data_IF_343083287494
#
_entry.id   IF_343083287494
#
_cell.length_a   1.000
_cell.length_b   1.000
_cell.length_c   1.000
_cell.angle_alpha   90.00
_cell.angle_beta   90.00
_cell.angle_gamma   90.00
#
_symmetry.space_group_name_H-M   'P 1'
#
loop_
_entity.id
_entity.type
_entity.pdbx_description
1 polymer ?
#
# COMPACT_ATOMS: atom_id res chain seq x y z
N UNK A 1 -51.36 -21.93 -79.86
CA UNK A 1 -51.73 -22.14 -78.64
C UNK A 1 -50.60 -21.25 -77.91
N UNK A 2 -50.34 -20.66 -77.54
CA UNK A 2 -51.32 -19.92 -76.31
C UNK A 2 -51.01 -20.34 -75.06
N UNK A 3 -50.05 -19.42 -74.40
CA UNK A 3 -49.94 -18.76 -72.80
C UNK A 3 -48.45 -18.61 -72.50
N UNK A 4 -48.23 -17.00 -72.48
CA UNK A 4 -48.45 -16.16 -71.27
C UNK A 4 -46.96 -16.54 -70.27
N UNK A 5 -46.26 -15.27 -70.32
CA UNK A 5 -46.00 -14.24 -69.75
C UNK A 5 -46.67 -14.54 -68.38
N UNK A 6 -45.29 -14.55 -67.23
CA UNK A 6 -45.27 -14.24 -66.60
C UNK A 6 -43.72 -13.85 -65.88
N UNK A 7 -43.71 -12.39 -65.80
CA UNK A 7 -42.41 -12.32 -64.68
C UNK A 7 -42.34 -12.28 -63.39
N UNK A 8 -41.59 -13.61 -62.59
CA UNK A 8 -41.85 -13.65 -61.44
C UNK A 8 -41.12 -12.53 -60.52
N UNK A 9 -42.30 -12.03 -59.50
CA UNK A 9 -41.80 -10.52 -58.68
C UNK A 9 -40.83 -10.94 -58.11
N UNK A 10 -39.55 -9.80 -57.65
CA UNK A 10 -38.27 -10.68 -57.07
C UNK A 10 -39.55 -10.65 -55.46
N UNK A 11 -39.18 -11.56 -55.12
CA UNK A 11 -39.26 -11.48 -53.31
C UNK A 11 -39.17 -10.65 -52.61
N UNK A 12 -39.20 -9.83 -51.77
CA UNK A 12 -39.14 -9.11 -51.07
C UNK A 12 -38.61 -9.63 -49.93
N UNK A 13 -37.78 -10.61 -49.56
CA UNK A 13 -36.62 -10.80 -48.71
C UNK A 13 -36.86 -9.82 -47.30
N UNK A 14 -37.69 -10.51 -46.38
CA UNK A 14 -38.34 -9.39 -45.34
C UNK A 14 -36.76 -8.53 -45.03
N UNK A 15 -36.52 -7.58 -45.38
CA UNK A 15 -35.99 -7.36 -44.76
C UNK A 15 -36.25 -6.58 -43.13
N UNK A 16 -34.89 -7.08 -42.77
CA UNK A 16 -35.21 -6.48 -40.84
C UNK A 16 -35.41 -4.83 -40.98
N UNK A 17 -36.32 -4.55 -39.90
CA UNK A 17 -36.80 -3.25 -40.52
C UNK A 17 -35.60 -2.44 -39.84
N UNK A 18 -35.70 -1.15 -41.05
CA UNK A 18 -34.66 0.01 -40.79
C UNK A 18 -34.06 -0.02 -39.23
N UNK A 19 -35.45 0.16 -38.22
CA UNK A 19 -35.09 0.21 -37.03
C UNK A 19 -34.43 -1.02 -36.08
N UNK A 20 -34.24 -2.40 -36.56
CA UNK A 20 -33.95 -3.24 -36.15
C UNK A 20 -31.93 -3.57 -36.90
N UNK A 21 -31.98 -3.29 -37.80
CA UNK A 21 -30.58 -2.46 -38.04
C UNK A 21 -29.64 -1.88 -37.41
N UNK A 22 -30.47 -0.77 -36.99
CA UNK A 22 -30.28 0.39 -36.46
C UNK A 22 -29.81 0.11 -34.62
N UNK A 23 -30.79 -1.05 -34.32
CA UNK A 23 -30.63 -1.23 -33.26
C UNK A 23 -29.57 -2.20 -32.87
N UNK A 24 -29.13 -3.09 -34.25
CA UNK A 24 -28.11 -4.22 -34.00
C UNK A 24 -26.47 -3.26 -33.80
N UNK A 25 -26.64 -2.27 -34.73
CA UNK A 25 -25.49 -1.29 -34.88
C UNK A 25 -25.38 -1.04 -33.65
N UNK A 26 -26.40 0.01 -32.87
CA UNK A 26 -26.45 0.78 -31.59
C UNK A 26 -25.74 -0.61 -30.64
N UNK A 27 -26.13 -1.89 -30.09
CA UNK A 27 -26.02 -2.47 -29.77
C UNK A 27 -24.26 -2.95 -29.81
N UNK A 28 -23.73 -3.51 -31.19
CA UNK A 28 -22.32 -3.27 -31.52
C UNK A 28 -21.25 -2.39 -31.42
N UNK A 29 -21.84 -1.31 -31.50
CA UNK A 29 -21.68 0.38 -31.21
C UNK A 29 -21.18 0.16 -29.40
N UNK A 30 -22.34 -0.04 -28.48
CA UNK A 30 -21.85 -0.34 -27.24
C UNK A 30 -21.07 -1.41 -26.71
N UNK A 31 -20.76 -2.19 -27.28
CA UNK A 31 -20.55 -3.68 -26.96
C UNK A 31 -19.12 -2.84 -27.04
N UNK A 32 -18.45 -2.73 -28.59
CA UNK A 32 -17.29 -2.23 -28.77
C UNK A 32 -16.56 -1.10 -27.74
N UNK A 33 -17.46 -0.39 -27.68
CA UNK A 33 -17.36 1.06 -26.53
C UNK A 33 -17.15 0.22 -25.11
N UNK A 34 -17.95 -0.92 -24.65
CA UNK A 34 -18.08 -1.58 -23.73
C UNK A 34 -16.15 -1.91 -23.35
N UNK A 35 -16.09 -2.96 -24.14
CA UNK A 35 -14.40 -3.37 -24.50
C UNK A 35 -13.68 -2.69 -24.56
N UNK A 36 -13.52 -1.22 -25.04
CA UNK A 36 -12.69 -0.37 -25.35
C UNK A 36 -12.60 0.34 -23.64
N UNK A 37 -13.79 0.30 -22.84
CA UNK A 37 -13.73 1.32 -21.72
C UNK A 37 -13.15 0.10 -20.71
N UNK A 38 -13.49 -1.28 -20.44
CA UNK A 38 -12.46 -2.55 -19.33
C UNK A 38 -11.26 -2.47 -19.96
N UNK A 39 -10.38 -2.21 -21.44
CA UNK A 39 -9.55 -2.21 -21.47
C UNK A 39 -8.71 -1.06 -21.44
N UNK A 40 -9.26 -0.21 -21.16
CA UNK A 40 -8.79 1.37 -21.06
C UNK A 40 -8.62 1.45 -19.23
N UNK A 41 -9.48 1.13 -18.36
CA UNK A 41 -9.43 1.05 -17.06
C UNK A 41 -8.20 -0.51 -16.89
N UNK A 42 -8.29 -1.47 -17.52
CA UNK A 42 -7.16 -2.28 -17.19
C UNK A 42 -5.94 -1.68 -17.04
N UNK A 43 -5.73 -1.04 -18.05
CA UNK A 43 -3.86 -0.53 -18.64
C UNK A 43 -3.81 0.35 -17.61
N UNK A 44 -5.02 1.33 -16.72
CA UNK A 44 -4.86 2.25 -15.78
C UNK A 44 -4.07 1.15 -14.69
N UNK A 45 -4.52 0.41 -13.83
CA UNK A 45 -3.93 -0.64 -12.53
C UNK A 45 -2.70 -0.97 -13.31
N UNK A 46 -2.43 -1.59 -14.35
CA UNK A 46 -1.34 -1.97 -14.53
C UNK A 46 -0.18 -0.97 -14.51
N UNK A 47 -0.40 0.89 -14.73
CA UNK A 47 0.79 1.46 -14.70
C UNK A 47 0.25 2.23 -13.38
N UNK A 48 -0.79 2.01 -12.28
CA UNK A 48 -0.25 2.23 -10.99
C UNK A 48 0.35 0.96 -10.43
N UNK A 49 0.20 0.21 -10.41
CA UNK A 49 1.05 -0.72 -10.07
C UNK A 49 2.49 -0.81 -10.41
N UNK A 50 2.93 -0.19 -11.66
CA UNK A 50 4.08 0.53 -12.24
C UNK A 50 5.17 1.17 -11.43
N UNK A 51 3.98 2.28 -10.92
CA UNK A 51 4.75 3.40 -10.40
C UNK A 51 4.44 3.04 -8.42
N UNK A 52 3.71 2.32 -7.85
CA UNK A 52 4.03 1.93 -6.44
C UNK A 52 4.42 0.65 -6.78
N UNK A 53 5.28 -0.06 -7.32
CA UNK A 53 6.64 -1.12 -7.44
C UNK A 53 8.10 -0.42 -7.28
N UNK A 54 7.78 1.11 -7.73
CA UNK A 54 9.09 1.82 -7.70
C UNK A 54 8.85 2.41 -6.30
N UNK A 55 7.54 2.68 -4.88
CA UNK A 55 7.43 3.51 -4.30
C UNK A 55 7.77 2.35 -3.23
N UNK A 56 7.25 0.91 -3.25
CA UNK A 56 6.73 0.14 -2.32
C UNK A 56 7.93 -1.17 -2.73
N UNK A 57 9.29 -0.71 -3.35
CA UNK A 57 10.65 -1.34 -3.99
C UNK A 57 9.72 -2.75 -4.84
N UNK A 58 9.03 -3.34 -5.11
CA UNK A 58 8.59 -4.63 -5.39
C UNK A 58 6.96 -4.66 -5.87
N UNK A 59 6.74 -5.02 -7.20
CA UNK A 59 5.69 -5.49 -8.02
C UNK A 59 4.87 -6.01 -7.16
N UNK A 60 5.24 -7.24 -6.13
CA UNK A 60 4.09 -7.76 -4.74
C UNK A 60 4.15 -6.86 -3.82
N UNK A 61 4.55 -6.28 -3.50
CA UNK A 61 3.92 -5.16 -2.23
C UNK A 61 3.50 -4.05 -3.51
N UNK A 62 3.41 -4.03 -4.27
CA UNK A 62 2.64 -2.70 -5.16
C UNK A 62 0.86 -3.55 -5.22
N UNK A 63 1.43 -4.40 -6.01
CA UNK A 63 -0.03 -5.18 -6.07
C UNK A 63 -0.83 -5.36 -4.57
N UNK A 64 -0.14 -6.40 -3.18
CA UNK A 64 -0.86 -6.17 -2.08
C UNK A 64 -1.40 -5.35 -1.84
N UNK A 65 -0.94 -4.19 -1.88
CA UNK A 65 -1.45 -2.60 -1.38
C UNK A 65 -2.79 -2.62 -2.18
N UNK A 66 -2.72 -2.40 -3.45
CA UNK A 66 -3.70 -2.22 -4.54
C UNK A 66 -4.73 -2.96 -4.02
N UNK A 67 -4.25 -4.73 -4.05
CA UNK A 67 -5.37 -5.07 -3.45
C UNK A 67 -6.04 -4.98 -2.29
N UNK A 68 -5.53 -4.55 -0.95
CA UNK A 68 -6.15 -4.20 0.40
C UNK A 68 -6.38 -2.66 0.51
N UNK A 69 -6.43 -1.91 -1.15
CA UNK A 69 -7.32 -0.51 -0.65
C UNK A 69 -8.59 -1.11 -1.40
N UNK A 70 -8.65 -1.79 -2.12
CA UNK A 70 -9.77 -2.56 -2.43
C UNK A 70 -10.73 -3.72 -1.54
N UNK A 71 -10.10 -3.93 -0.51
CA UNK A 71 -10.84 -5.40 0.14
C UNK A 71 -9.51 -4.72 1.49
N UNK A 72 -9.98 -3.43 2.17
CA UNK A 72 -9.86 -3.75 4.07
C UNK A 72 -10.45 -4.51 4.43
N UNK A 73 -9.10 -5.33 5.48
CA UNK A 73 -9.09 -5.63 6.89
C UNK A 73 -9.75 -6.80 6.09
N UNK A 74 -8.60 -7.67 4.87
CA UNK A 74 -8.20 -8.69 4.65
C UNK A 74 -7.13 -9.55 5.41
N UNK A 75 -7.03 -10.95 5.48
CA UNK A 75 -6.07 -11.71 5.78
C UNK A 75 -5.14 -11.94 4.88
N UNK A 76 -4.17 -12.56 5.43
CA UNK A 76 -3.07 -13.19 4.61
C UNK A 76 -3.50 -13.96 3.79
N UNK A 77 -4.70 -14.78 3.85
CA UNK A 77 -4.56 -15.82 3.37
C UNK A 77 -5.86 -15.22 1.93
N UNK A 78 -6.90 -14.43 2.28
CA UNK A 78 -7.34 -13.51 1.37
C UNK A 78 -6.79 -12.53 0.42
N UNK A 79 -5.76 -12.51 0.90
CA UNK A 79 -4.89 -11.34 0.01
C UNK A 79 -4.23 -12.20 -0.94
N UNK A 80 -3.78 -13.40 -0.66
CA UNK A 80 -2.91 -14.47 -1.32
C UNK A 80 -3.93 -15.22 -2.78
N UNK A 81 -4.96 -15.43 -2.27
CA UNK A 81 -6.21 -15.80 -2.96
C UNK A 81 -6.78 -14.62 -4.35
N UNK A 82 -6.30 -13.71 -3.56
CA UNK A 82 -7.00 -12.15 -4.53
C UNK A 82 -6.10 -12.36 -5.49
N UNK A 83 -5.33 -11.87 -5.16
CA UNK A 83 -3.46 -11.14 -5.68
C UNK A 83 -3.18 -12.20 -6.86
N UNK A 84 -3.31 -13.75 -6.44
CA UNK A 84 -2.82 -15.18 -7.24
C UNK A 84 -1.49 -15.11 -6.55
N UNK A 85 -0.60 -14.60 -5.66
CA UNK A 85 0.31 -14.85 -4.90
C UNK A 85 0.62 -15.90 -4.11
N UNK A 86 1.51 -16.17 -3.76
CA UNK A 86 2.38 -17.37 -3.49
C UNK A 86 1.98 -17.27 -1.48
N UNK A 87 1.27 -17.77 -0.81
CA UNK A 87 0.79 -17.09 0.82
C UNK A 87 1.81 -17.44 1.98
N UNK A 88 3.02 -17.60 1.28
CA UNK A 88 4.45 -17.39 1.88
C UNK A 88 5.32 -15.73 1.55
N UNK A 89 4.99 -15.61 0.34
CA UNK A 89 5.23 -14.74 -0.09
C UNK A 89 4.33 -13.66 0.70
N UNK A 90 2.89 -13.61 0.64
CA UNK A 90 2.47 -12.63 1.34
C UNK A 90 2.21 -12.32 2.54
N UNK A 91 2.72 -13.90 3.27
CA UNK A 91 2.99 -12.70 4.81
C UNK A 91 4.28 -12.61 4.69
N UNK A 92 5.25 -12.86 4.43
CA UNK A 92 6.65 -12.12 4.38
C UNK A 92 6.63 -10.39 4.03
N UNK A 93 5.42 -10.07 2.75
CA UNK A 93 5.55 -8.98 1.95
C UNK A 93 4.35 -8.09 2.88
N UNK A 94 3.49 -8.47 3.74
CA UNK A 94 2.78 -8.01 4.89
C UNK A 94 3.42 -7.98 6.11
N UNK A 95 4.43 -8.49 6.55
CA UNK A 95 5.23 -8.14 7.30
C UNK A 95 5.90 -6.93 7.40
N UNK A 96 6.85 -6.95 5.91
CA UNK A 96 7.60 -5.86 5.67
C UNK A 96 7.03 -4.81 5.54
N UNK A 97 5.96 -4.35 5.01
CA UNK A 97 4.80 -3.55 4.67
C UNK A 97 4.31 -2.60 5.57
N UNK A 98 3.97 -4.01 6.94
CA UNK A 98 3.70 -3.45 8.22
C UNK A 98 4.36 -2.59 9.16
N UNK A 99 5.89 -3.12 9.12
CA UNK A 99 6.79 -2.84 9.07
C UNK A 99 7.48 -1.32 8.83
N UNK A 100 7.32 -1.03 7.96
CA UNK A 100 7.31 0.03 7.17
C UNK A 100 6.19 1.49 7.10
N UNK A 101 5.33 0.67 8.21
CA UNK A 101 3.99 1.29 8.03
C UNK A 101 2.69 1.34 6.89
N UNK A 102 3.61 0.95 5.97
CA UNK A 102 2.52 1.18 4.98
C UNK A 102 0.83 0.43 4.93
N UNK A 103 1.28 -0.45 5.44
CA UNK A 103 0.17 -1.14 6.03
C UNK A 103 -0.42 -1.62 7.53
N UNK A 104 -1.62 -1.12 7.80
CA UNK A 104 -2.06 -1.60 9.64
C UNK A 104 -2.38 -3.10 9.49
N UNK A 105 -1.66 -3.18 10.98
CA UNK A 105 -2.30 -4.89 11.14
C UNK A 105 -3.16 -5.06 12.12
N UNK A 106 -3.71 -5.95 12.34
CA UNK A 106 -5.11 -5.74 13.68
C UNK A 106 -5.72 -7.04 13.51
N UNK A 107 -6.03 -7.88 15.02
CA UNK A 107 -6.37 -9.29 15.28
C UNK A 107 -7.35 -8.95 15.29
N UNK A 108 -8.21 -9.86 14.22
CA UNK A 108 -9.81 -10.24 14.50
C UNK A 108 -10.30 -10.53 15.75
N UNK A 109 -11.62 -9.90 16.07
CA UNK A 109 -11.76 -10.74 17.17
C UNK A 109 -12.77 -11.64 16.76
N UNK A 110 -12.67 -12.76 17.26
CA UNK A 110 -13.31 -13.70 16.80
C UNK A 110 -13.92 -14.55 18.55
N UNK A 111 -15.14 -14.71 19.08
CA UNK A 111 -15.59 -15.13 20.35
C UNK A 111 -15.16 -16.62 20.78
N UNK A 112 -14.21 -17.04 19.58
CA UNK A 112 -13.94 -18.69 19.61
C UNK A 112 -12.34 -19.35 20.38
N UNK A 113 -12.49 -20.31 20.64
CA UNK A 113 -10.87 -20.70 21.02
C UNK A 113 -10.40 -20.92 19.87
N UNK A 114 -9.51 -20.08 18.92
CA UNK A 114 -8.58 -20.57 18.19
C UNK A 114 -7.96 -19.35 17.69
N UNK A 115 -7.04 -19.22 17.52
CA UNK A 115 -5.66 -18.48 16.95
C UNK A 115 -6.58 -17.25 15.92
N UNK A 116 -7.02 -16.23 16.31
CA UNK A 116 -7.05 -14.96 15.91
C UNK A 116 -6.45 -14.48 14.45
N UNK A 117 -6.55 -14.82 13.39
CA UNK A 117 -5.83 -14.31 12.06
C UNK A 117 -5.69 -12.88 12.18
N UNK A 118 -4.49 -12.35 11.79
CA UNK A 118 -4.43 -10.79 11.50
C UNK A 118 -4.85 -10.48 10.26
N UNK A 119 -5.51 -9.09 10.24
CA UNK A 119 -6.51 -8.79 9.39
C UNK A 119 -5.32 -7.01 8.79
N UNK A 120 -4.88 -6.87 7.66
CA UNK A 120 -4.27 -5.84 6.96
C UNK A 120 -5.42 -4.58 6.46
N UNK A 121 -5.19 -3.41 6.84
CA UNK A 121 -5.44 -2.48 6.02
C UNK A 121 -4.11 -1.32 5.31
N UNK A 122 -4.46 -1.29 3.89
CA UNK A 122 -3.61 -0.08 3.45
C UNK A 122 -3.58 1.35 3.88
N UNK A 123 -2.68 2.07 4.53
CA UNK A 123 -2.95 3.45 4.49
C UNK A 123 -3.22 4.33 3.07
N UNK A 124 -3.97 5.48 3.48
CA UNK A 124 -4.12 6.09 2.31
C UNK A 124 -2.84 6.73 1.18
N UNK A 125 -3.05 6.44 -0.14
CA UNK A 125 -1.93 7.24 -1.01
C UNK A 125 -1.32 8.30 -0.55
N UNK A 126 -1.94 9.31 -0.22
CA UNK A 126 -1.64 10.56 0.35
C UNK A 126 -0.79 10.14 1.47
N UNK A 127 -0.77 9.26 2.39
CA UNK A 127 -0.01 9.08 3.57
C UNK A 127 1.07 8.45 2.76
N UNK A 128 0.78 7.33 2.03
CA UNK A 128 2.12 6.45 1.67
C UNK A 128 3.13 7.76 0.77
N UNK A 129 2.31 8.83 0.02
CA UNK A 129 3.82 9.72 -0.88
C UNK A 129 3.97 10.60 0.89
N UNK A 130 3.49 10.52 1.53
CA UNK A 130 3.46 11.82 2.71
C UNK A 130 5.21 11.33 3.20
N UNK A 131 5.25 9.92 3.34
CA UNK A 131 6.34 9.00 3.71
C UNK A 131 6.93 9.24 3.24
N UNK A 132 7.52 8.66 2.21
CA UNK A 132 8.33 8.38 0.66
C UNK A 132 9.01 9.89 0.87
N UNK A 133 8.23 11.08 0.97
CA UNK A 133 8.54 12.93 0.97
C UNK A 133 9.83 12.99 2.40
N UNK A 134 9.45 12.41 3.42
CA UNK A 134 10.17 12.19 4.55
C UNK A 134 11.13 11.55 4.20
N UNK A 135 11.13 10.21 4.12
CA UNK A 135 12.66 9.95 3.36
C UNK A 135 13.36 10.34 2.95
N UNK A 136 12.74 10.60 1.96
CA UNK A 136 13.97 11.44 0.94
C UNK A 136 14.67 12.63 1.56
N UNK A 137 13.79 13.52 2.43
CA UNK A 137 14.20 14.48 2.59
C UNK A 137 15.34 14.04 3.93
N UNK A 138 15.40 13.39 4.52
CA UNK A 138 16.02 12.62 5.53
C UNK A 138 17.18 12.41 4.95
N UNK A 139 17.03 11.96 3.97
CA UNK A 139 18.22 11.21 3.10
C UNK A 139 19.31 12.49 2.72
N UNK A 140 18.35 13.31 1.92
CA UNK A 140 19.02 14.98 1.45
C UNK A 140 19.73 15.33 2.48
N UNK A 141 19.00 15.99 3.75
CA UNK A 141 19.76 16.27 4.81
C UNK A 141 20.65 15.37 5.37
N UNK A 142 21.16 14.08 5.41
CA UNK A 142 22.16 13.09 5.98
C UNK A 142 23.31 13.45 4.83
N UNK A 143 22.59 13.32 3.60
CA UNK A 143 23.99 14.02 2.69
C UNK A 143 24.54 15.63 2.92
N UNK A 144 23.41 16.20 2.65
CA UNK A 144 23.88 18.26 3.05
C UNK A 144 24.61 18.43 4.58
N UNK A 145 24.32 17.42 5.52
CA UNK A 145 25.09 16.98 7.18
C UNK A 145 26.31 16.63 7.07
N UNK A 146 26.81 15.45 5.68
CA UNK A 146 27.91 15.15 5.30
C UNK A 146 28.64 16.04 4.56
N UNK A 147 28.69 16.67 3.56
CA UNK A 147 29.40 17.39 2.79
C UNK A 147 29.75 18.90 4.04
N UNK A 148 28.68 19.48 4.57
CA UNK A 148 29.28 20.27 5.36
C UNK A 148 30.51 19.96 6.52
N UNK A 149 30.27 18.63 6.96
CA UNK A 149 31.55 17.81 7.34
C UNK A 149 32.89 17.54 6.93
N UNK A 150 32.56 17.19 5.79
CA UNK A 150 33.99 16.34 5.04
C UNK A 150 34.72 17.86 3.78
N UNK A 151 34.33 18.70 3.88
CA UNK A 151 34.82 20.56 3.62
C UNK A 151 34.52 21.75 2.57
N UNK A 152 32.77 21.29 2.46
CA UNK A 152 32.04 22.88 2.33
C UNK A 152 31.75 24.14 3.27
N UNK A 153 32.93 24.75 3.76
CA UNK A 153 33.25 26.15 3.83
C UNK A 153 32.49 26.58 5.42
N UNK A 154 32.74 26.92 6.45
CA UNK A 154 33.08 28.01 7.57
C UNK A 154 32.46 27.37 8.65
N UNK A 155 32.60 27.60 9.96
CA UNK A 155 32.13 26.99 10.95
C UNK A 155 30.79 28.05 11.79
N UNK A 156 30.60 28.95 11.06
CA UNK A 156 29.70 30.24 11.29
C UNK A 156 28.62 30.38 10.50
N UNK A 157 27.23 29.90 10.46
CA UNK A 157 26.28 29.78 9.75
C UNK A 157 25.41 29.16 9.74
N UNK A 158 24.23 29.32 11.14
CA UNK A 158 23.32 28.42 11.16
C UNK A 158 22.96 26.49 10.79
N UNK A 159 23.01 26.10 11.64
CA UNK A 159 22.87 24.44 11.64
C UNK A 159 21.54 23.75 11.57
N UNK A 160 20.72 24.83 11.76
CA UNK A 160 19.51 24.51 11.70
C UNK A 160 18.78 23.43 9.74
N UNK A 161 18.38 22.52 9.82
CA UNK A 161 18.22 22.24 8.81
C UNK A 161 16.71 22.60 7.62
N UNK A 162 16.90 21.98 6.87
CA UNK A 162 16.39 23.06 5.37
C UNK A 162 14.74 22.01 5.88
N UNK A 163 13.75 23.46 5.59
CA UNK A 163 12.41 22.74 5.57
C UNK A 163 12.02 23.04 4.35
N UNK A 164 11.45 21.60 3.50
CA UNK A 164 10.55 22.50 2.04
C UNK A 164 9.39 22.23 2.79
N UNK A 165 8.81 22.88 2.52
CA UNK A 165 7.34 23.35 2.88
C UNK A 165 6.53 23.19 1.31
N UNK A 166 5.79 21.73 1.22
CA UNK A 166 5.08 22.10 -0.18
C UNK A 166 3.74 22.42 -0.07
N UNK A 167 3.35 23.71 0.09
CA UNK A 167 2.14 24.61 0.15
C UNK A 167 1.70 24.46 -1.48
N UNK A 168 0.26 24.48 -0.68
CA UNK A 168 -0.48 24.47 -2.42
C UNK A 168 -1.14 25.86 -1.52
N UNK A 169 -1.24 27.05 -2.77
CA UNK A 169 -1.52 28.27 -2.57
C UNK A 169 -1.94 29.03 -1.56
N UNK A 170 -0.80 29.28 -1.32
CA UNK A 170 -0.87 31.19 -0.81
C UNK A 170 -1.67 31.28 1.05
N UNK A 171 -0.93 31.75 2.10
CA UNK A 171 -1.08 32.40 2.89
C UNK A 171 0.04 33.00 3.85
N UNK A 172 -0.21 34.46 3.52
CA UNK A 172 1.14 35.41 4.25
C UNK A 172 2.02 34.79 5.77
N UNK A 173 2.71 35.40 5.76
CA UNK A 173 3.66 35.21 6.77
C UNK A 173 3.81 36.45 7.93
N UNK A 174 2.93 36.46 8.92
CA UNK A 174 2.93 37.56 9.65
C UNK A 174 2.67 37.72 11.53
N UNK A 175 3.47 37.87 12.05
CA UNK A 175 3.72 38.28 13.75
C UNK A 175 3.82 37.13 14.44
N UNK A 176 4.91 36.76 15.10
CA UNK A 176 5.72 36.47 16.50
C UNK A 176 4.82 37.65 17.30
N UNK A 177 4.53 36.83 18.56
CA UNK A 177 4.83 37.43 19.70
C UNK A 177 4.68 36.18 20.69
N UNK A 178 6.25 36.14 21.59
CA UNK A 178 6.37 35.66 22.26
C UNK A 178 5.36 36.32 23.58
N UNK A 179 5.20 35.03 24.52
CA UNK A 179 4.83 35.55 25.95
C UNK A 179 4.46 34.07 26.90
N UNK A 180 5.39 33.55 27.00
CA UNK A 180 5.68 32.36 28.28
C UNK A 180 6.62 33.10 29.22
N UNK A 181 6.41 33.37 30.33
CA UNK A 181 6.83 32.30 31.49
C UNK A 181 5.44 32.16 32.51
N UNK A 182 4.91 31.61 33.09
CA UNK A 182 4.26 31.22 34.56
C UNK A 182 4.49 30.49 34.85
N UNK A 183 5.03 29.70 36.33
CA UNK A 183 5.51 28.50 37.00
C UNK A 183 4.62 28.11 37.27
N UNK A 184 4.17 26.62 37.64
CA UNK A 184 3.50 25.87 38.75
C UNK A 184 4.51 25.38 39.04
N UNK A 185 5.58 25.04 40.72
CA UNK A 185 6.09 24.17 41.08
C UNK A 185 5.30 23.40 41.44
N UNK A 186 5.87 21.93 42.17
CA UNK A 186 5.19 21.09 43.03
C UNK A 186 4.20 19.81 42.57
N UNK A 187 4.50 18.65 42.93
CA UNK A 187 4.84 17.98 44.17
C UNK A 187 5.41 16.31 43.56
N UNK A 188 6.67 16.00 43.04
CA UNK A 188 6.27 14.80 43.50
C UNK A 188 7.26 14.48 44.46
N UNK A 189 6.80 13.49 45.51
CA UNK A 189 7.79 12.36 45.78
C UNK A 189 6.96 10.67 46.29
N UNK A 190 6.80 9.72 45.36
CA UNK A 190 7.80 8.45 45.72
C UNK A 190 7.97 7.75 45.05
N UNK A 191 9.13 7.74 45.96
CA UNK A 191 10.18 6.54 45.74
C UNK A 191 9.45 5.20 46.38
N UNK A 192 9.69 3.94 46.22
CA UNK A 192 10.78 3.11 45.82
C UNK A 192 10.18 1.62 45.53
N UNK A 193 10.06 0.31 45.09
CA UNK A 193 10.48 -0.76 45.27
C UNK A 193 11.22 -1.22 44.17
N UNK A 194 12.19 -1.26 44.46
CA UNK A 194 13.34 -2.34 43.47
C UNK A 194 12.80 -4.17 43.48
N UNK A 195 12.74 -4.70 42.58
CA UNK A 195 12.26 -6.35 42.68
C UNK A 195 13.62 -6.99 41.30
N UNK A 196 15.09 -6.93 41.83
CA UNK A 196 16.05 -7.93 40.76
C UNK A 196 15.62 -8.86 40.90
N UNK A 197 16.64 -9.95 40.21
CA UNK A 197 16.61 -10.77 39.42
C UNK A 197 16.72 -12.03 39.58
N UNK A 198 15.73 -12.91 39.42
CA UNK A 198 15.53 -14.39 39.33
C UNK A 198 16.87 -15.07 38.69
N UNK A 199 17.94 -15.23 39.00
CA UNK A 199 19.01 -16.16 39.04
C UNK A 199 18.22 -17.47 39.23
N UNK A 200 18.57 -18.56 38.74
CA UNK A 200 18.33 -19.92 38.91
C UNK A 200 18.20 -20.76 38.32
N UNK A 201 18.81 -22.45 37.47
CA UNK A 201 20.17 -23.18 38.05
C UNK A 201 20.42 -23.69 36.77
N UNK A 202 21.93 -24.03 36.99
CA UNK A 202 22.68 -24.79 36.48
C UNK A 202 22.21 -26.65 36.21
N UNK A 203 21.72 -27.04 35.99
CA UNK A 203 22.05 -28.53 35.56
C UNK A 203 22.40 -29.27 34.26
N UNK A 204 23.77 -28.92 34.46
CA UNK A 204 25.00 -29.69 33.59
C UNK A 204 24.48 -31.28 34.05
N UNK A 205 23.93 -31.99 32.61
CA UNK A 205 23.90 -33.62 32.95
C UNK A 205 24.90 -33.89 31.95
N UNK A 206 26.39 -34.17 32.16
CA UNK A 206 27.24 -35.28 32.07
C UNK A 206 26.51 -36.75 32.10
N UNK A 207 26.61 -37.25 30.48
CA UNK A 207 26.73 -38.84 30.54
C UNK A 207 27.61 -38.71 29.32
N UNK A 208 29.03 -39.04 29.91
CA UNK A 208 29.86 -39.90 29.21
C UNK A 208 29.43 -41.28 29.27
N UNK A 209 29.16 -42.21 28.28
CA UNK A 209 28.81 -43.38 28.11
C UNK A 209 29.42 -44.32 26.83
N UNK A 210 30.50 -44.42 26.85
CA UNK A 210 31.73 -45.60 26.52
C UNK A 210 30.85 -46.04 24.68
N UNK A 211 31.80 -45.90 23.81
CA UNK A 211 32.95 -46.82 23.09
C UNK A 211 32.58 -48.26 22.89
N UNK A 212 33.06 -48.26 22.12
CA UNK A 212 32.75 -50.29 21.58
C UNK A 212 32.22 -50.57 20.39
N UNK A 213 32.60 -50.71 19.37
CA UNK A 213 32.72 -51.25 18.19
C UNK A 213 31.63 -52.65 18.52
N UNK A 214 31.19 -53.12 17.27
CA UNK A 214 31.12 -54.54 16.34
C UNK A 214 30.81 -53.98 15.10
#
# INVERSE_FOLDING_TARGET
>A
MTTDDSPSEPVDDPEESPTERTREELRKTKERLGEGADRAVKGFDDNVVDLLAWVLDTETRARIYVYLRDNPRSTSDEVADGTGLYPSTVREALAELHDEGTVERDKRKAEGAGNNPYEYEAIAPSDLVRGVVGDVQAELNAVFNLDRRLGGESPDGDAEPVQISVGGEGDDPDATEDDDPDAVEGDDPDAVEDDDPDEGDAEEADADGSESAN
#
